data_IF_158613539420
#
_entry.id   IF_158613539420
#
_cell.length_a   1.000
_cell.length_b   1.000
_cell.length_c   1.000
_cell.angle_alpha   90.00
_cell.angle_beta   90.00
_cell.angle_gamma   90.00
#
_symmetry.space_group_name_H-M   'P 1'
#
loop_
_entity.id
_entity.type
_entity.pdbx_description
1 polymer ?
#
# COMPACT_ATOMS: atom_id res chain seq x y z
N UNK A 1 -9.48 -24.99 -12.35
CA UNK A 1 -9.85 -24.19 -13.27
C UNK A 1 -10.84 -23.08 -13.79
N UNK A 2 -10.59 -21.64 -13.46
CA UNK A 2 -11.10 -20.28 -13.55
C UNK A 2 -12.56 -20.18 -14.68
N UNK A 3 -13.03 -19.51 -13.93
CA UNK A 3 -14.32 -18.58 -15.60
C UNK A 3 -13.27 -17.84 -16.19
N UNK A 4 -13.52 -17.70 -17.52
CA UNK A 4 -12.67 -16.60 -18.07
C UNK A 4 -13.12 -15.38 -18.08
N UNK A 5 -14.19 -14.86 -17.58
CA UNK A 5 -14.86 -14.01 -16.62
C UNK A 5 -14.00 -13.28 -15.80
N UNK A 6 -13.20 -14.08 -14.75
CA UNK A 6 -12.17 -13.82 -13.69
C UNK A 6 -11.31 -13.72 -13.95
N UNK A 7 -10.39 -13.70 -15.62
CA UNK A 7 -9.13 -13.83 -15.94
C UNK A 7 -9.09 -12.35 -16.92
N UNK A 8 -7.87 -11.25 -16.22
CA UNK A 8 -7.47 -9.97 -16.87
C UNK A 8 -6.29 -10.51 -17.23
N UNK A 9 -6.03 -10.01 -18.76
CA UNK A 9 -5.18 -9.98 -19.77
C UNK A 9 -3.97 -9.16 -18.73
N UNK A 10 -3.00 -9.65 -18.65
CA UNK A 10 -1.45 -8.88 -18.33
C UNK A 10 -0.94 -8.18 -19.71
N UNK A 11 -1.37 -6.61 -19.85
CA UNK A 11 -0.53 -6.16 -20.53
C UNK A 11 0.61 -5.98 -21.16
N UNK A 12 0.87 -6.45 -22.25
CA UNK A 12 2.47 -6.38 -22.86
C UNK A 12 3.98 -6.13 -22.56
N UNK A 13 3.59 -4.61 -22.23
CA UNK A 13 4.45 -4.19 -21.79
C UNK A 13 4.91 -4.00 -19.92
N UNK A 14 4.05 -5.07 -19.58
CA UNK A 14 4.25 -5.21 -18.54
C UNK A 14 4.72 -6.91 -18.12
N UNK A 15 6.44 -7.13 -17.90
CA UNK A 15 7.08 -8.27 -17.61
C UNK A 15 6.42 -9.18 -16.76
N UNK A 16 5.93 -10.34 -17.03
CA UNK A 16 5.11 -11.70 -15.93
C UNK A 16 5.90 -11.34 -14.71
N UNK A 17 7.17 -11.31 -14.17
CA UNK A 17 7.69 -11.18 -13.18
C UNK A 17 7.40 -9.40 -12.05
N UNK A 18 6.53 -8.70 -12.84
CA UNK A 18 6.21 -7.64 -12.56
C UNK A 18 4.93 -7.51 -12.36
N UNK A 19 4.21 -8.67 -13.09
CA UNK A 19 2.38 -8.86 -12.84
C UNK A 19 1.96 -9.55 -11.25
N UNK A 20 3.17 -9.92 -11.06
CA UNK A 20 2.81 -11.03 -9.76
C UNK A 20 2.14 -9.97 -8.36
N UNK A 21 2.63 -8.80 -8.75
CA UNK A 21 2.52 -7.16 -7.90
C UNK A 21 0.83 -6.76 -8.14
N UNK A 22 0.38 -7.43 -9.25
CA UNK A 22 -1.38 -6.93 -9.37
C UNK A 22 -2.75 -6.97 -8.75
N UNK A 23 -2.36 -8.18 -7.53
CA UNK A 23 -3.41 -8.16 -6.63
C UNK A 23 -2.92 -6.73 -6.13
N UNK A 24 -1.59 -6.54 -5.02
CA UNK A 24 -1.34 -5.18 -4.28
C UNK A 24 -1.29 -4.38 -4.77
N UNK A 25 -1.17 -3.91 -6.05
CA UNK A 25 -0.96 -2.59 -6.93
C UNK A 25 -2.89 -2.47 -7.11
N UNK A 26 -3.72 -3.52 -7.24
CA UNK A 26 -5.21 -3.09 -7.62
C UNK A 26 -5.76 -2.61 -5.62
N UNK A 27 -5.01 -3.18 -4.65
CA UNK A 27 -5.41 -2.89 -3.27
C UNK A 27 -5.23 -1.38 -3.10
N UNK A 28 -3.28 -1.34 -3.32
CA UNK A 28 -3.45 0.73 -3.26
C UNK A 28 -4.09 1.47 -3.62
N UNK A 29 -3.91 0.83 -5.11
CA UNK A 29 -5.36 1.76 -6.54
C UNK A 29 -6.49 2.03 -5.67
N UNK A 30 -6.97 1.01 -4.94
CA UNK A 30 -8.59 1.31 -4.29
C UNK A 30 -8.01 2.09 -2.94
N UNK A 31 -6.86 2.05 -2.16
CA UNK A 31 -6.59 2.76 -1.51
C UNK A 31 -6.53 4.53 -1.85
N UNK A 32 -6.42 4.72 -2.64
CA UNK A 32 -5.85 5.83 -3.55
C UNK A 32 -7.36 6.50 -3.92
N UNK A 33 -8.38 5.63 -4.04
CA UNK A 33 -9.59 6.31 -4.40
C UNK A 33 -10.18 6.54 -3.01
N UNK A 34 -10.19 5.59 -2.18
CA UNK A 34 -10.60 5.88 -1.03
C UNK A 34 -9.93 7.14 -0.40
N UNK A 35 -9.25 7.16 -0.19
CA UNK A 35 -8.46 8.57 0.07
C UNK A 35 -8.67 9.60 -0.19
N UNK A 36 -9.64 9.90 -1.75
CA UNK A 36 -9.94 11.05 -2.29
C UNK A 36 -8.91 12.17 -2.29
N UNK A 37 -7.56 11.63 -2.62
CA UNK A 37 -6.56 13.17 -2.34
C UNK A 37 -6.41 13.60 -3.12
N UNK A 38 -6.39 14.91 -2.49
CA UNK A 38 -6.19 16.11 -3.71
C UNK A 38 -4.78 16.59 -3.81
N UNK A 39 -5.10 17.93 -5.16
CA UNK A 39 -3.32 18.26 -5.11
C UNK A 39 -2.86 19.24 -3.96
N UNK A 40 -1.71 19.48 -3.81
CA UNK A 40 -1.09 19.92 -2.97
C UNK A 40 -1.63 20.08 -1.18
N UNK A 41 -1.69 18.31 -0.78
CA UNK A 41 -1.61 17.52 0.34
C UNK A 41 -0.73 17.44 1.11
N UNK A 42 -0.47 17.91 2.16
CA UNK A 42 0.64 17.16 2.77
C UNK A 42 0.42 15.27 3.12
N UNK A 43 0.90 14.39 2.85
CA UNK A 43 0.54 13.36 2.98
C UNK A 43 1.36 12.38 3.67
N UNK A 44 1.16 11.68 4.61
CA UNK A 44 2.10 10.46 5.37
C UNK A 44 1.23 9.08 4.86
N UNK A 45 1.94 8.11 4.44
CA UNK A 45 1.81 6.44 4.59
C UNK A 45 2.40 5.85 5.53
N UNK A 46 1.81 5.47 6.54
CA UNK A 46 2.46 4.45 7.83
C UNK A 46 2.48 3.32 7.16
N UNK A 47 3.81 2.46 6.98
CA UNK A 47 4.09 0.96 6.91
C UNK A 47 4.67 0.98 5.30
N UNK A 48 6.14 0.70 5.34
CA UNK A 48 6.74 0.84 4.07
C UNK A 48 6.60 -0.80 3.30
N UNK A 49 5.44 -1.61 3.77
CA UNK A 49 5.28 -2.65 3.18
C UNK A 49 5.16 -2.54 1.81
N UNK A 50 4.96 -3.94 0.92
CA UNK A 50 4.33 -3.90 -0.69
C UNK A 50 3.10 -2.93 -0.80
N UNK A 51 2.44 -3.21 -0.25
CA UNK A 51 0.89 -2.05 -0.23
C UNK A 51 1.26 -0.49 0.28
N UNK A 52 1.79 -0.19 0.97
CA UNK A 52 2.04 1.40 1.58
C UNK A 52 2.59 1.57 0.52
N UNK A 53 4.05 1.18 0.09
CA UNK A 53 4.90 1.93 -0.74
C UNK A 53 4.03 1.96 -2.77
N UNK A 54 3.14 0.79 -2.52
CA UNK A 54 2.18 0.78 -3.96
C UNK A 54 1.67 2.51 -3.91
N UNK A 55 0.76 2.40 -2.29
CA UNK A 55 -0.13 3.44 -2.27
C UNK A 55 0.41 4.65 -1.95
N UNK A 56 1.82 5.17 -1.84
CA UNK A 56 2.73 6.01 -1.69
C UNK A 56 3.12 6.11 -3.17
N UNK A 57 3.63 5.26 -3.91
CA UNK A 57 3.77 5.81 -5.45
C UNK A 57 2.65 6.36 -6.34
N UNK A 58 1.54 5.67 -5.84
CA UNK A 58 0.09 6.39 -6.56
C UNK A 58 0.02 7.80 -6.32
N UNK A 59 -0.21 7.79 -4.92
CA UNK A 59 -0.07 9.17 -4.30
C UNK A 59 0.41 10.08 -4.65
N UNK A 60 2.12 10.26 -4.65
CA UNK A 60 2.88 11.00 -4.98
C UNK A 60 2.88 11.60 -6.35
N UNK A 61 2.11 10.93 -7.20
CA UNK A 61 2.09 11.68 -8.91
C UNK A 61 1.01 12.77 -8.85
N UNK A 62 0.31 12.81 -7.72
CA UNK A 62 -0.56 14.23 -7.40
C UNK A 62 -0.14 15.06 -7.49
N UNK A 63 -0.39 16.33 -8.04
CA UNK A 63 -0.05 17.46 -8.58
C UNK A 63 0.39 18.31 -7.44
N UNK A 64 1.56 18.81 -6.53
CA UNK A 64 1.84 19.52 -5.91
C UNK A 64 2.12 18.99 -4.29
N UNK A 65 1.76 17.38 -4.27
CA UNK A 65 1.51 16.66 -2.71
C UNK A 65 3.15 16.69 -2.41
N UNK A 66 3.17 16.97 -0.96
CA UNK A 66 4.14 16.33 -0.25
C UNK A 66 4.14 15.15 0.53
N UNK A 67 4.61 14.09 0.03
CA UNK A 67 4.70 13.12 0.78
C UNK A 67 5.76 12.03 1.51
N UNK A 68 5.10 11.89 2.44
CA UNK A 68 6.54 11.05 3.11
C UNK A 68 5.88 9.39 3.83
N UNK A 69 6.85 8.18 3.22
CA UNK A 69 6.77 7.36 3.32
C UNK A 69 7.12 6.84 5.25
N UNK A 70 6.57 6.45 6.39
CA UNK A 70 6.65 6.54 7.65
C UNK A 70 7.39 4.79 7.75
N UNK A 71 7.94 4.27 8.75
CA UNK A 71 8.56 3.39 8.98
C UNK A 71 9.10 2.99 9.98
N UNK A 72 8.83 2.25 10.93
CA UNK A 72 9.89 1.86 12.40
C UNK A 72 11.14 1.39 12.00
N UNK A 73 11.42 0.67 10.59
CA UNK A 73 12.58 -0.43 9.80
C UNK A 73 12.92 0.48 9.46
N UNK A 74 14.20 1.37 9.66
CA UNK A 74 15.18 2.31 8.34
C UNK A 74 15.72 2.01 7.91
N UNK A 75 16.02 0.43 7.56
CA UNK A 75 16.32 -0.50 6.35
C UNK A 75 15.08 -0.30 5.28
N UNK A 76 14.07 -0.08 5.08
CA UNK A 76 13.10 0.20 4.21
C UNK A 76 13.54 1.24 3.03
N UNK A 77 14.36 2.30 4.10
CA UNK A 77 14.59 3.89 3.36
C UNK A 77 14.82 3.52 1.68
N UNK A 78 16.00 2.53 1.47
CA UNK A 78 16.38 2.53 -0.27
C UNK A 78 15.43 1.87 -0.61
N UNK A 79 14.61 1.30 -0.01
CA UNK A 79 13.61 0.87 -1.20
C UNK A 79 12.55 1.97 -1.66
N UNK A 80 12.20 2.66 -0.48
CA UNK A 80 11.85 4.21 -1.18
C UNK A 80 11.86 5.36 -1.97
N UNK A 81 13.32 5.46 -1.50
CA UNK A 81 13.93 6.04 -2.52
C UNK A 81 14.23 5.90 -4.09
N UNK A 82 14.36 4.42 -3.99
CA UNK A 82 14.41 3.88 -5.18
C UNK A 82 12.94 3.73 -6.01
N UNK A 83 12.11 4.42 -5.26
CA UNK A 83 10.55 4.80 -5.66
C UNK A 83 10.51 5.90 -6.27
N UNK A 84 11.65 7.03 -5.63
CA UNK A 84 11.19 8.22 -5.78
C UNK A 84 10.66 8.95 -4.38
N UNK A 85 10.38 8.48 -3.50
CA UNK A 85 9.31 8.62 -2.33
C UNK A 85 10.54 9.21 -1.13
N UNK A 86 10.19 10.17 -0.66
CA UNK A 86 10.77 11.02 1.01
C UNK A 86 10.40 9.44 2.01
N UNK A 87 11.56 9.18 2.40
CA UNK A 87 11.27 8.71 3.83
C UNK A 87 11.45 8.85 5.12
N UNK A 88 10.85 8.62 6.12
CA UNK A 88 11.36 8.74 7.59
C UNK A 88 10.86 7.55 8.80
N UNK A 89 11.85 7.79 9.27
CA UNK A 89 11.34 7.07 10.66
C UNK A 89 10.40 7.95 12.15
N UNK A 90 9.91 7.13 12.57
CA UNK A 90 8.45 7.31 13.44
C UNK A 90 8.93 9.29 14.08
N UNK A 91 10.61 9.27 14.48
CA UNK A 91 11.08 10.36 15.27
C UNK A 91 11.71 11.10 14.31
N UNK A 92 11.82 10.73 12.96
CA UNK A 92 11.90 11.44 12.22
C UNK A 92 11.20 12.33 11.51
N UNK A 93 9.70 12.06 11.94
CA UNK A 93 8.39 12.68 11.12
C UNK A 93 8.54 13.99 10.75
N UNK A 94 7.17 14.54 9.05
CA UNK A 94 8.03 15.88 9.17
C UNK A 94 6.75 16.60 9.71
N UNK A 95 5.93 16.09 10.66
CA UNK A 95 4.67 16.65 11.53
C UNK A 95 3.35 15.98 10.68
N UNK A 96 2.55 17.53 10.80
CA UNK A 96 1.19 16.83 10.56
C UNK A 96 0.82 16.93 9.31
N UNK A 97 -0.20 15.96 8.60
CA UNK A 97 -1.00 15.89 7.52
C UNK A 97 -2.25 16.02 7.52
N UNK A 98 -2.52 16.28 6.16
CA UNK A 98 -3.88 16.48 5.68
C UNK A 98 -4.57 14.96 5.57
N UNK A 99 -3.75 14.38 4.62
CA UNK A 99 -4.05 12.50 4.65
C UNK A 99 -2.88 11.96 5.10
N UNK A 100 -3.72 10.73 6.19
CA UNK A 100 -2.83 9.87 6.49
C UNK A 100 -3.06 8.36 6.30
N UNK A 101 -2.32 7.96 5.17
CA UNK A 101 -2.55 6.39 4.91
C UNK A 101 -2.27 5.17 6.03
N UNK A 102 -2.89 4.42 6.43
CA UNK A 102 -2.42 3.66 7.27
C UNK A 102 -1.99 2.29 7.10
N UNK A 103 -1.20 1.52 7.05
CA UNK A 103 -1.22 0.09 6.06
C UNK A 103 0.22 -0.63 6.95
N UNK A 104 0.56 -0.37 8.29
CA UNK A 104 1.28 -0.87 8.57
C UNK A 104 0.79 -2.18 9.84
N UNK A 105 -0.32 -2.39 9.73
CA UNK A 105 -0.99 -3.55 10.55
C UNK A 105 -0.96 -3.83 12.13
N UNK A 106 -0.67 -2.49 12.22
CA UNK A 106 -0.36 -2.29 13.84
C UNK A 106 -0.79 -1.56 14.86
N UNK A 107 -1.21 -1.87 15.70
CA UNK A 107 -1.95 -0.38 16.51
C UNK A 107 -1.04 0.83 17.01
N UNK A 108 0.24 0.48 17.08
CA UNK A 108 1.25 1.72 17.11
C UNK A 108 0.87 2.77 15.95
N UNK A 109 1.26 2.48 14.68
CA UNK A 109 1.09 2.78 13.30
C UNK A 109 -0.33 3.63 12.96
N UNK A 110 -1.62 3.22 13.49
CA UNK A 110 -2.67 3.79 13.80
C UNK A 110 -2.83 4.57 14.85
N UNK A 111 -2.45 4.61 15.82
CA UNK A 111 -2.27 5.86 17.03
C UNK A 111 -1.28 6.55 16.36
N UNK A 112 -0.03 6.17 15.95
CA UNK A 112 0.46 7.54 15.07
C UNK A 112 0.00 8.25 14.07
N UNK A 113 -0.60 7.97 13.55
CA UNK A 113 -1.49 7.96 12.50
C UNK A 113 -2.75 9.45 13.16
N UNK A 114 -2.88 8.73 13.66
CA UNK A 114 -4.13 9.73 14.42
C UNK A 114 -3.15 11.06 15.06
N UNK A 115 -2.07 10.68 15.97
CA UNK A 115 -1.32 11.97 16.80
C UNK A 115 -0.88 12.91 15.26
N UNK A 116 -0.60 12.61 13.96
CA UNK A 116 0.01 13.30 13.37
C UNK A 116 -0.89 13.85 11.77
N UNK A 117 -2.05 13.52 12.16
CA UNK A 117 -3.45 13.86 11.37
C UNK A 117 -3.54 15.57 11.79
N UNK A 118 -3.50 15.95 10.97
CA UNK A 118 -3.88 17.66 10.89
C UNK A 118 -5.64 17.83 10.97
N UNK A 119 -5.76 19.71 11.38
CA UNK A 119 -6.99 19.65 11.89
C UNK A 119 -8.18 18.89 10.04
N UNK A 120 -9.18 18.45 10.24
CA UNK A 120 -9.83 17.94 9.99
C UNK A 120 -9.59 16.92 8.57
N UNK A 121 -8.46 16.54 9.09
CA UNK A 121 -7.74 15.39 8.14
C UNK A 121 -8.38 14.00 8.24
N UNK A 122 -7.82 13.61 7.08
CA UNK A 122 -8.73 12.09 6.75
C UNK A 122 -7.32 10.90 7.13
N UNK A 123 -7.77 9.79 7.57
CA UNK A 123 -7.01 8.60 7.87
C UNK A 123 -7.10 7.79 7.42
N UNK A 124 -7.45 6.84 6.24
CA UNK A 124 -7.53 5.97 5.40
C UNK A 124 -6.79 4.53 6.28
N UNK A 125 -7.87 3.82 6.71
CA UNK A 125 -6.74 2.53 7.30
C UNK A 125 -7.15 1.38 6.03
N UNK A 126 -5.87 0.86 5.91
CA UNK A 126 -5.68 -0.18 5.08
C UNK A 126 -5.32 -1.61 5.41
N UNK A 127 -5.03 -1.40 6.77
CA UNK A 127 -4.33 -2.82 7.51
C UNK A 127 -6.02 -3.95 7.99
N UNK A 128 -5.25 -4.74 7.72
CA UNK A 128 -6.61 -5.93 8.40
C UNK A 128 -6.03 -6.12 9.90
N UNK A 129 -6.51 -6.29 10.75
CA UNK A 129 -6.50 -6.91 12.58
C UNK A 129 -7.17 -7.79 12.38
N UNK A 130 -7.62 -8.70 11.24
CA UNK A 130 -8.20 -9.53 11.53
C UNK A 130 -9.25 -9.87 12.85
N UNK A 131 -9.29 -10.58 13.85
CA UNK A 131 -10.26 -10.43 14.92
C UNK A 131 -10.14 -9.87 15.96
N UNK A 132 -8.69 -9.05 15.90
CA UNK A 132 -8.01 -8.61 17.16
C UNK A 132 -8.60 -7.06 17.41
N UNK A 133 -9.28 -6.64 19.11
CA UNK A 133 -9.42 -5.35 18.88
C UNK A 133 -8.65 -4.58 19.14
N UNK A 134 -8.72 -3.13 18.89
CA UNK A 134 -7.84 -2.18 18.67
C UNK A 134 -7.83 -0.89 19.51
N UNK A 135 -7.49 -0.90 20.86
CA UNK A 135 -7.89 0.24 21.58
C UNK A 135 -7.44 1.36 21.01
N UNK A 136 -8.28 2.54 20.83
CA UNK A 136 -7.71 4.00 19.73
C UNK A 136 -7.92 4.95 21.07
N UNK A 137 -7.22 6.38 20.65
CA UNK A 137 -7.59 7.61 21.56
C UNK A 137 -8.36 8.40 20.86
N UNK A 138 -9.62 7.81 20.95
CA UNK A 138 -10.86 8.87 20.31
C UNK A 138 -11.26 10.21 21.24
N UNK A 139 -10.88 10.33 22.25
CA UNK A 139 -10.72 11.53 23.19
C UNK A 139 -10.48 12.66 22.96
N UNK A 140 -8.68 12.55 21.81
CA UNK A 140 -7.86 13.53 21.98
C UNK A 140 -7.99 14.09 20.79
N UNK A 141 -6.37 14.24 20.09
CA UNK A 141 -6.97 15.21 18.66
C UNK A 141 -8.16 14.34 17.89
N UNK A 142 -8.64 12.83 17.59
CA UNK A 142 -9.27 12.13 16.89
C UNK A 142 -10.65 13.65 17.20
N UNK A 143 -11.45 13.80 18.51
CA UNK A 143 -12.71 14.55 18.63
C UNK A 143 -12.10 15.72 18.19
N UNK A 144 -11.18 16.81 19.27
CA UNK A 144 -10.64 17.77 19.48
C UNK A 144 -10.24 18.54 17.74
N UNK A 145 -9.87 17.69 16.46
CA UNK A 145 -9.37 17.96 15.21
C UNK A 145 -10.21 17.65 14.64
N UNK A 146 -11.51 17.32 14.65
CA UNK A 146 -12.42 17.01 13.91
C UNK A 146 -12.45 15.64 12.85
N UNK A 147 -11.22 14.67 12.97
CA UNK A 147 -10.45 13.96 12.01
C UNK A 147 -11.93 12.78 11.56
N UNK A 148 -11.39 12.46 10.80
CA UNK A 148 -11.99 11.11 9.68
C UNK A 148 -11.43 9.89 9.87
N UNK A 149 -11.66 8.44 10.10
CA UNK A 149 -11.25 7.27 10.14
C UNK A 149 -12.10 6.57 9.14
N UNK A 150 -11.46 6.39 7.83
CA UNK A 150 -12.48 5.43 7.08
C UNK A 150 -11.44 4.60 6.38
N UNK A 151 -12.25 3.52 6.95
CA UNK A 151 -11.72 2.00 6.01
C UNK A 151 -11.36 1.89 4.29
N UNK A 152 -10.61 1.25 4.19
CA UNK A 152 -10.64 0.97 2.85
C UNK A 152 -10.21 -0.47 2.99
N UNK A 153 -11.03 -0.86 2.14
CA UNK A 153 -11.10 -2.87 1.69
C UNK A 153 -11.19 -3.03 0.20
N UNK A 154 -10.40 -3.80 -0.29
CA UNK A 154 -10.00 -3.95 -1.84
C UNK A 154 -11.53 -4.74 -2.80
N UNK A 155 -12.36 -5.64 -1.35
CA UNK A 155 -13.76 -6.29 -1.93
C UNK A 155 -14.31 -5.32 -2.95
N UNK A 156 -14.63 -3.87 -2.00
CA UNK A 156 -15.40 -3.04 -2.82
C UNK A 156 -14.62 -2.04 -3.55
N UNK A 157 -15.06 -1.07 -4.66
CA UNK A 157 -14.38 0.00 -5.23
C UNK A 157 -14.57 1.23 -4.55
N UNK A 158 -13.56 1.50 -4.03
CA UNK A 158 -13.47 2.84 -3.29
C UNK A 158 -14.50 3.92 -3.74
N UNK A 159 -14.81 4.44 -2.56
CA UNK A 159 -15.70 5.40 -2.76
C UNK A 159 -15.62 6.52 -3.85
N UNK A 160 -14.46 7.15 -4.24
CA UNK A 160 -14.46 8.17 -5.15
C UNK A 160 -15.04 7.65 -6.65
N UNK A 161 -14.80 5.91 -6.87
CA UNK A 161 -15.26 5.52 -8.26
C UNK A 161 -16.02 4.59 -8.22
N UNK A 162 -16.82 4.66 -6.97
CA UNK A 162 -18.08 3.67 -6.88
C UNK A 162 -19.25 3.96 -8.07
N UNK A 163 -19.77 2.65 -8.45
CA UNK A 163 -20.29 3.07 -9.78
C UNK A 163 -19.91 4.04 -10.56
N UNK A 164 -18.54 4.07 -11.07
CA UNK A 164 -17.47 4.68 -12.01
C UNK A 164 -17.29 3.65 -12.66
N UNK A 165 -16.66 2.87 -11.81
CA UNK A 165 -15.76 1.95 -12.46
C UNK A 165 -16.27 0.02 -11.73
N UNK A 166 -16.23 -0.40 -12.47
CA UNK A 166 -16.30 -2.32 -11.93
C UNK A 166 -14.61 -2.68 -11.08
N UNK A 167 -14.94 -4.01 -10.76
CA UNK A 167 -13.90 -4.51 -10.14
C UNK A 167 -12.51 -5.19 -11.32
N UNK A 168 -13.47 -5.51 -12.03
CA UNK A 168 -12.24 -5.89 -13.41
C UNK A 168 -11.65 -4.84 -13.89
N UNK A 169 -13.04 -3.54 -14.02
CA UNK A 169 -11.69 -2.32 -14.83
C UNK A 169 -10.85 -1.75 -13.93
N UNK A 170 -11.22 -1.96 -12.33
CA UNK A 170 -9.98 -1.55 -11.16
C UNK A 170 -8.77 -2.54 -12.01
N UNK A 171 -8.97 -3.97 -11.94
CA UNK A 171 -8.22 -5.01 -12.01
C UNK A 171 -6.96 -4.27 -12.83
N UNK A 172 -7.25 -4.47 -14.30
CA UNK A 172 -7.18 -3.97 -15.45
C UNK A 172 -6.25 -2.67 -15.75
N UNK A 173 -6.89 -1.47 -14.62
CA UNK A 173 -6.29 -0.52 -14.64
C UNK A 173 -5.00 -0.71 -13.78
N UNK A 174 -5.18 -1.37 -12.73
CA UNK A 174 -3.79 -2.00 -11.67
C UNK A 174 -2.99 -2.50 -12.46
N UNK A 175 -3.04 -3.46 -13.47
CA UNK A 175 -2.53 -4.03 -14.25
C UNK A 175 -1.20 -2.77 -15.22
N UNK A 176 -2.31 -2.54 -15.95
CA UNK A 176 -1.50 -1.07 -16.27
C UNK A 176 -0.32 -0.38 -15.76
N UNK A 177 -0.88 0.10 -14.24
CA UNK A 177 0.11 0.60 -13.55
C UNK A 177 1.47 -0.01 -13.30
N UNK A 178 1.30 -1.35 -13.40
CA UNK A 178 2.80 -2.00 -13.46
C UNK A 178 3.65 -1.74 -14.58
N UNK A 179 3.72 -0.79 -15.43
CA UNK A 179 4.20 -0.60 -16.62
C UNK A 179 4.89 0.24 -15.84
N UNK A 180 6.24 0.38 -14.89
CA UNK A 180 7.59 1.12 -13.98
C UNK A 180 7.85 0.33 -13.66
N UNK A 181 9.21 0.39 -14.73
CA UNK A 181 10.66 -0.52 -14.00
C UNK A 181 11.28 -0.52 -12.60
N UNK A 182 10.38 1.33 -12.21
CA UNK A 182 11.01 1.44 -10.38
C UNK A 182 10.48 0.11 -9.62
N UNK A 183 8.84 -0.23 -10.12
CA UNK A 183 8.22 -1.45 -9.10
C UNK A 183 9.14 -2.54 -8.75
N UNK A 184 10.15 -3.03 -9.67
CA UNK A 184 11.27 -4.27 -9.75
C UNK A 184 12.00 -4.14 -8.36
N UNK A 185 11.91 -3.10 -7.50
CA UNK A 185 12.69 -2.82 -6.09
C UNK A 185 11.74 -3.36 -5.47
N UNK A 186 10.32 -3.41 -5.55
CA UNK A 186 9.94 -4.35 -4.71
C UNK A 186 9.70 -5.78 -4.27
N UNK A 187 10.15 -6.65 -5.53
CA UNK A 187 10.60 -8.11 -5.88
C UNK A 187 11.75 -8.86 -5.27
N UNK A 188 11.69 -9.82 -4.82
CA UNK A 188 12.91 -10.40 -4.07
C UNK A 188 12.69 -12.03 -4.61
N UNK A 189 13.39 -12.66 -4.70
CA UNK A 189 13.77 -13.96 -4.94
C UNK A 189 14.45 -14.11 -6.91
N UNK A 190 13.85 -15.39 -7.49
CA UNK A 190 12.56 -16.18 -7.16
C UNK A 190 13.37 -17.62 -6.50
N UNK A 191 11.87 -17.84 -5.90
CA UNK A 191 12.65 -19.80 -5.56
C UNK A 191 11.22 -20.45 -6.35
N UNK A 192 11.92 -21.89 -6.47
CA UNK A 192 11.05 -22.64 -7.39
C UNK A 192 9.82 -22.86 -6.44
N UNK A 193 8.67 -23.33 -6.70
CA UNK A 193 7.59 -23.78 -6.27
C UNK A 193 7.44 -25.08 -5.39
N UNK A 194 8.43 -26.35 -5.55
CA UNK A 194 9.03 -26.82 -4.67
C UNK A 194 9.26 -27.03 -3.83
N UNK A 195 10.21 -25.91 -3.64
CA UNK A 195 10.76 -25.00 -2.30
C UNK A 195 9.96 -24.77 -1.34
N UNK A 196 8.30 -24.11 -2.10
CA UNK A 196 7.43 -23.59 -1.33
C UNK A 196 7.50 -23.59 0.35
N UNK A 197 7.83 -24.95 0.85
CA UNK A 197 7.63 -25.03 2.25
C UNK A 197 8.85 -24.71 3.06
N UNK A 198 9.89 -24.60 2.65
CA UNK A 198 10.79 -23.99 3.01
C UNK A 198 11.31 -22.94 2.82
N UNK A 199 10.98 -21.85 1.51
CA UNK A 199 10.51 -20.40 1.11
C UNK A 199 10.02 -20.38 2.18
N UNK A 200 8.61 -20.39 2.51
CA UNK A 200 7.64 -20.15 3.43
C UNK A 200 8.11 -19.89 5.00
N UNK A 201 9.03 -21.02 5.18
CA UNK A 201 9.75 -21.05 6.81
C UNK A 201 10.51 -19.96 6.94
N UNK A 202 11.40 -19.60 5.87
CA UNK A 202 12.48 -18.54 5.20
C UNK A 202 12.25 -17.19 5.41
N UNK A 203 11.04 -17.02 4.79
CA UNK A 203 10.32 -16.13 4.85
C UNK A 203 9.54 -15.23 6.03
N UNK A 204 8.71 -16.15 6.89
CA UNK A 204 8.58 -16.00 8.44
C UNK A 204 9.68 -15.64 8.84
N UNK A 205 10.91 -15.98 8.82
CA UNK A 205 12.23 -15.83 9.78
C UNK A 205 12.55 -14.07 9.34
N UNK A 206 12.27 -13.72 8.09
CA UNK A 206 12.94 -12.65 8.04
C UNK A 206 11.73 -11.77 7.15
N UNK A 207 11.11 -11.13 7.97
CA UNK A 207 10.27 -9.88 7.90
C UNK A 207 10.35 -9.15 7.07
N UNK A 208 12.05 -8.70 6.31
CA UNK A 208 12.10 -7.23 5.63
C UNK A 208 11.91 -7.96 4.02
N UNK A 209 11.58 -8.55 3.72
CA UNK A 209 11.31 -9.57 2.58
C UNK A 209 9.77 -8.88 1.94
N UNK A 210 10.20 -7.79 0.49
CA UNK A 210 8.64 -7.16 0.67
C UNK A 210 7.52 -7.99 -0.37
N UNK A 211 7.86 -8.40 -1.78
CA UNK A 211 7.48 -9.75 -2.71
C UNK A 211 7.89 -10.56 -3.09
N UNK A 212 7.59 -11.40 -2.83
CA UNK A 212 8.93 -12.77 -2.76
C UNK A 212 7.79 -14.00 -4.11
N UNK A 213 8.52 -14.08 -5.01
CA UNK A 213 8.55 -14.40 -6.42
C UNK A 213 8.37 -15.97 -6.46
N UNK A 214 7.30 -16.60 -6.94
CA UNK A 214 7.60 -18.05 -6.90
C UNK A 214 7.57 -18.57 -8.39
N UNK A 215 8.38 -19.68 -8.79
CA UNK A 215 7.64 -20.03 -10.17
C UNK A 215 7.71 -21.13 -10.00
N UNK A 216 6.47 -21.72 -10.92
CA UNK A 216 6.41 -22.93 -10.72
C UNK A 216 6.65 -23.85 -12.10
N UNK A 217 7.54 -23.00 -13.25
CA UNK A 217 8.57 -23.79 -14.13
C UNK A 217 9.82 -22.54 -13.87
N UNK A 218 11.18 -23.35 -13.55
CA UNK A 218 12.55 -22.68 -13.80
C UNK A 218 12.47 -22.25 -15.06
N UNK A 219 12.21 -22.37 -16.21
CA UNK A 219 12.50 -22.34 -17.56
C UNK A 219 11.40 -21.05 -18.24
N UNK A 220 10.83 -20.46 -17.26
CA UNK A 220 9.25 -19.22 -17.50
C UNK A 220 10.02 -18.00 -17.32
#
# INVERSE_FOLDING_TARGET
LAPAAMLAPVPEAVPTRRAVLAANMETALNISWDAAALPGERMLVVGAGVVGLLAAHLLARIPGVSLTVIDRDGGKRKVAEALGLAFATPEESPGEADLVVHASGTPEGLRFALAHAAVEARIVEASWFGDREVALPLGEAFHSRRLRLVSSQVGEVGGAMRGRRSRAERLALALSLLDDPRLDCLLDGPSAFDDLPATMARLAASPGVLCHVVLHHPDA
#
